data_IF_795578996407
#
_entry.id   IF_795578996407
#
_cell.length_a   1.000
_cell.length_b   1.000
_cell.length_c   1.000
_cell.angle_alpha   90.00
_cell.angle_beta   90.00
_cell.angle_gamma   90.00
#
_symmetry.space_group_name_H-M   'P 1'
#
loop_
_entity.id
_entity.type
_entity.pdbx_description
1 polymer ?
#
# COMPACT_ATOMS: atom_id res chain seq x y z
N UNK A 1 -5.10 16.09 5.38
CA UNK A 1 -5.93 15.64 4.58
C UNK A 1 -6.38 13.98 4.44
N UNK A 2 -5.51 13.38 3.68
CA UNK A 2 -5.70 11.57 3.75
C UNK A 2 -5.84 11.24 5.00
N UNK A 3 -5.08 11.19 6.09
CA UNK A 3 -4.98 10.97 7.78
C UNK A 3 -6.17 11.50 8.18
N UNK A 4 -6.57 12.29 7.93
CA UNK A 4 -8.19 13.03 8.37
C UNK A 4 -9.60 11.94 7.85
N UNK A 5 -9.09 12.10 6.84
CA UNK A 5 -10.09 11.05 6.15
C UNK A 5 -10.47 8.99 6.30
N UNK A 6 -8.67 8.87 6.86
CA UNK A 6 -8.85 7.49 7.64
C UNK A 6 -9.69 7.42 8.59
N UNK A 7 -8.87 8.57 9.97
CA UNK A 7 -10.01 8.99 11.26
C UNK A 7 -11.02 8.67 11.11
N UNK A 8 -11.74 9.38 10.49
CA UNK A 8 -13.31 9.89 10.08
C UNK A 8 -13.99 8.53 9.66
N UNK A 9 -13.21 7.84 8.76
CA UNK A 9 -13.65 6.49 8.17
C UNK A 9 -13.34 5.34 9.25
N UNK A 10 -12.66 5.15 9.67
CA UNK A 10 -12.10 4.24 11.05
C UNK A 10 -13.22 4.40 12.40
N UNK A 11 -13.15 5.75 12.80
CA UNK A 11 -14.29 5.71 14.03
C UNK A 11 -15.90 6.18 13.48
N UNK A 12 -16.34 5.66 12.14
CA UNK A 12 -17.97 5.89 11.85
C UNK A 12 -17.99 4.47 11.57
N UNK A 13 -16.74 3.60 11.34
CA UNK A 13 -17.09 2.61 10.57
C UNK A 13 -16.80 1.10 11.31
N UNK A 14 -16.01 1.39 12.02
CA UNK A 14 -15.05 -0.12 13.12
C UNK A 14 -16.16 -0.69 13.38
N UNK A 15 -15.41 -2.36 12.80
CA UNK A 15 -16.63 -3.51 12.88
C UNK A 15 -17.58 -3.51 11.91
N UNK A 16 -17.34 -2.98 11.06
CA UNK A 16 -18.62 -2.71 9.89
C UNK A 16 -18.11 -3.79 8.85
N UNK A 17 -18.58 -4.67 8.32
CA UNK A 17 -18.14 -5.52 7.49
C UNK A 17 -17.80 -4.87 6.35
N UNK A 18 -17.12 -4.90 5.42
CA UNK A 18 -16.80 -4.47 4.11
C UNK A 18 -15.72 -5.45 3.57
N UNK A 19 -15.76 -5.44 1.93
CA UNK A 19 -15.25 -5.66 1.31
C UNK A 19 -13.73 -5.16 1.07
N UNK A 20 -12.11 -5.63 1.64
CA UNK A 20 -10.99 -5.57 1.39
C UNK A 20 -10.50 -4.56 2.69
N UNK A 21 -11.15 -4.70 3.65
CA UNK A 21 -11.35 -3.69 5.07
C UNK A 21 -11.52 -5.26 5.90
N UNK A 22 -10.15 -5.19 7.19
CA UNK A 22 -9.74 -6.08 7.75
C UNK A 22 -9.33 -5.03 8.98
N UNK A 23 -10.64 -5.16 10.15
CA UNK A 23 -10.67 -4.22 11.26
C UNK A 23 -9.08 -4.57 11.86
N UNK A 24 -8.91 -6.01 12.53
CA UNK A 24 -8.05 -6.52 12.97
C UNK A 24 -6.52 -6.73 12.35
N UNK A 25 -6.20 -6.22 11.11
CA UNK A 25 -4.99 -6.09 10.78
C UNK A 25 -3.92 -5.43 11.59
N UNK A 26 -4.76 -3.67 11.68
CA UNK A 26 -3.56 -2.97 11.50
C UNK A 26 -4.38 -1.98 13.25
N UNK A 27 -3.70 -1.08 13.42
CA UNK A 27 -4.65 -0.23 14.85
C UNK A 27 -4.52 0.68 13.70
N UNK A 28 -5.06 2.16 14.18
CA UNK A 28 -5.57 2.86 13.82
C UNK A 28 -4.03 4.17 13.64
N UNK A 29 -3.01 3.64 15.02
CA UNK A 29 -1.76 4.14 14.60
C UNK A 29 -0.76 4.07 13.72
N UNK A 30 -1.03 2.65 13.13
CA UNK A 30 0.07 2.10 12.51
C UNK A 30 -0.58 2.92 10.89
N UNK A 31 -2.09 2.91 10.55
CA UNK A 31 -2.30 3.37 9.45
C UNK A 31 -2.41 4.79 9.34
N UNK A 32 -2.47 5.63 10.23
CA UNK A 32 -2.03 7.22 9.94
C UNK A 32 -0.69 7.20 9.98
N UNK A 33 0.23 6.43 10.41
CA UNK A 33 1.40 6.65 10.24
C UNK A 33 2.13 5.90 8.71
N UNK A 34 1.30 4.80 8.56
CA UNK A 34 1.86 4.67 6.93
C UNK A 34 1.12 5.45 5.85
N UNK A 35 -0.35 6.29 6.13
CA UNK A 35 -1.36 7.09 5.13
C UNK A 35 -0.02 8.32 5.15
N UNK A 36 0.41 8.78 6.38
CA UNK A 36 1.23 10.08 6.32
C UNK A 36 2.85 9.66 5.81
N UNK A 37 3.11 9.17 5.36
CA UNK A 37 4.68 8.20 4.64
C UNK A 37 4.39 8.23 3.16
N UNK A 38 3.05 7.31 2.95
CA UNK A 38 2.57 7.57 1.59
C UNK A 38 2.17 8.72 0.75
N UNK A 39 1.41 9.43 1.22
CA UNK A 39 0.91 10.91 0.72
C UNK A 39 -0.24 10.70 0.01
N UNK A 40 -0.95 11.83 0.24
CA UNK A 40 -2.39 12.01 -0.14
C UNK A 40 -2.52 11.75 -1.92
N UNK A 41 -1.62 12.30 -2.51
CA UNK A 41 -1.54 12.03 -3.77
C UNK A 41 -1.72 10.19 -4.70
N UNK A 42 -0.58 9.50 -3.93
CA UNK A 42 -0.39 8.73 -4.20
C UNK A 42 -1.55 7.50 -3.65
N UNK A 43 -2.16 7.92 -2.90
CA UNK A 43 -3.24 6.84 -2.36
C UNK A 43 -4.47 7.67 -3.02
N UNK A 44 -4.67 7.96 -3.54
CA UNK A 44 -5.70 8.75 -4.05
C UNK A 44 -5.59 8.27 -5.51
N UNK A 45 -4.67 8.10 -6.50
CA UNK A 45 -4.17 7.00 -7.61
C UNK A 45 -4.44 5.84 -7.32
N UNK A 46 -4.19 5.22 -6.32
CA UNK A 46 -4.89 3.69 -6.19
C UNK A 46 -5.92 3.48 -5.85
N UNK A 47 -6.32 4.49 -4.67
CA UNK A 47 -8.04 4.30 -4.79
C UNK A 47 -8.63 4.37 -6.16
N UNK A 48 -8.36 5.20 -6.96
CA UNK A 48 -8.88 5.11 -8.17
C UNK A 48 -8.58 4.24 -8.56
N UNK A 49 -7.80 3.21 -9.33
CA UNK A 49 -7.69 2.50 -9.53
C UNK A 49 -8.11 1.27 -9.50
N UNK A 50 -8.20 0.81 -8.08
CA UNK A 50 -8.94 0.10 -7.33
C UNK A 50 -10.21 0.18 -7.64
N UNK A 51 -11.29 1.53 -7.67
CA UNK A 51 -12.77 1.66 -7.57
C UNK A 51 -12.81 1.72 -9.17
N UNK A 52 -12.00 1.62 -10.07
CA UNK A 52 -12.56 1.72 -11.62
C UNK A 52 -12.11 -0.01 -12.06
N UNK A 53 -11.17 -1.25 -11.63
CA UNK A 53 -11.51 -2.48 -11.82
C UNK A 53 -10.65 -3.01 -10.92
N UNK A 54 -11.91 -3.12 -9.58
CA UNK A 54 -11.35 -3.87 -8.54
C UNK A 54 -10.89 -5.27 -8.67
N UNK A 55 -11.67 -6.05 -9.27
CA UNK A 55 -11.90 -7.78 -9.99
C UNK A 55 -10.06 -7.63 -10.52
N UNK A 56 -9.81 -7.04 -11.55
CA UNK A 56 -8.32 -7.10 -11.98
C UNK A 56 -7.47 -6.77 -10.87
N UNK A 57 -7.67 -6.05 -10.12
CA UNK A 57 -6.35 -5.16 -8.95
C UNK A 57 -6.49 -5.78 -7.94
N UNK A 58 -7.41 -6.74 -7.45
CA UNK A 58 -7.60 -7.11 -6.13
C UNK A 58 -6.50 -8.35 -5.94
N UNK A 59 -5.05 -8.70 -6.75
CA UNK A 59 -4.21 -9.44 -6.47
C UNK A 59 -2.75 -8.76 -7.07
N UNK A 60 -1.98 -9.25 -6.90
CA UNK A 60 -0.65 -8.83 -6.76
C UNK A 60 -0.11 -8.00 -6.39
N UNK A 61 -0.47 -6.58 -5.28
CA UNK A 61 0.21 -6.01 -4.83
C UNK A 61 1.68 -6.52 -4.23
N UNK A 62 2.40 -5.85 -4.32
CA UNK A 62 3.60 -6.00 -3.19
C UNK A 62 3.63 -6.57 -1.75
N UNK A 63 4.40 -7.63 -1.80
CA UNK A 63 4.19 -8.02 0.12
C UNK A 63 4.43 -6.80 0.54
N UNK A 64 5.64 -6.07 0.90
CA UNK A 64 5.53 -5.31 2.00
C UNK A 64 5.35 -3.96 1.52
N UNK A 65 4.70 -2.82 2.11
CA UNK A 65 4.86 -1.50 2.83
C UNK A 65 6.28 -1.15 3.63
N UNK A 66 7.20 -0.50 3.21
CA UNK A 66 8.03 0.00 4.01
C UNK A 66 7.69 1.53 4.29
N UNK A 67 7.86 1.81 5.77
CA UNK A 67 7.96 3.38 5.69
C UNK A 67 8.15 4.26 6.92
N UNK A 68 9.22 5.44 6.55
CA UNK A 68 9.61 5.67 8.00
C UNK A 68 9.71 7.42 7.89
N UNK A 69 9.79 8.09 9.11
CA UNK A 69 9.74 9.27 9.09
C UNK A 69 11.01 9.61 8.70
N UNK A 70 10.89 11.24 8.49
CA UNK A 70 11.94 11.97 8.42
C UNK A 70 11.58 13.52 9.29
N UNK A 71 11.65 12.86 10.39
CA UNK A 71 10.98 14.12 11.60
C UNK A 71 9.36 14.11 11.92
N UNK A 72 8.99 15.16 12.19
CA UNK A 72 7.58 15.24 12.79
C UNK A 72 6.34 14.72 11.55
N UNK A 73 6.76 15.66 10.38
CA UNK A 73 5.45 15.43 9.45
C UNK A 73 5.75 15.48 8.26
N UNK A 74 6.88 14.53 7.79
CA UNK A 74 7.34 13.84 6.88
C UNK A 74 7.90 12.58 6.93
N UNK A 75 7.48 11.67 5.67
CA UNK A 75 7.99 10.51 5.95
C UNK A 75 8.12 10.25 4.12
N UNK A 76 8.68 8.85 4.15
CA UNK A 76 8.70 8.25 2.96
C UNK A 76 8.05 6.92 3.00
N UNK A 77 7.53 6.06 1.93
CA UNK A 77 6.80 4.92 2.04
C UNK A 77 7.73 4.31 0.51
N UNK A 78 7.40 2.85 0.95
CA UNK A 78 8.34 2.28 -0.42
C UNK A 78 7.28 0.84 -0.38
N UNK A 79 6.85 0.21 -1.97
CA UNK A 79 6.63 -0.96 -1.62
C UNK A 79 7.37 -1.64 -1.80
N UNK A 80 7.87 -3.12 -1.53
CA UNK A 80 8.30 -3.91 -2.24
C UNK A 80 8.02 -5.24 -2.35
N UNK A 81 8.36 -5.78 -3.31
CA UNK A 81 8.15 -7.05 -4.10
C UNK A 81 9.37 -8.04 -3.77
N UNK A 82 8.95 -9.11 -2.31
CA UNK A 82 9.62 -10.41 -2.02
C UNK A 82 9.80 -11.64 -3.22
N UNK A 83 11.05 -11.79 -3.94
CA UNK A 83 11.38 -12.79 -4.50
C UNK A 83 12.14 -14.02 -4.38
N UNK A 84 12.11 -14.97 -3.91
CA UNK A 84 13.35 -16.38 -3.66
C UNK A 84 13.96 -16.36 -5.07
N UNK A 85 15.08 -16.72 -4.65
CA UNK A 85 16.03 -17.19 -5.53
C UNK A 85 16.19 -17.30 -7.01
N UNK A 86 14.63 -18.63 -7.08
CA UNK A 86 13.95 -18.92 -8.23
C UNK A 86 12.73 -18.39 -8.60
N UNK A 87 12.32 -17.34 -7.64
CA UNK A 87 10.88 -17.08 -8.27
C UNK A 87 10.85 -15.63 -8.58
N UNK A 88 9.95 -15.63 -9.77
CA UNK A 88 9.65 -14.39 -11.08
C UNK A 88 8.63 -13.33 -10.41
N UNK A 89 8.29 -12.41 -11.18
CA UNK A 89 7.58 -11.49 -10.90
C UNK A 89 6.60 -12.12 -12.07
N UNK A 90 4.85 -12.34 -11.33
CA UNK A 90 4.03 -12.56 -12.37
C UNK A 90 3.66 -11.41 -13.04
N UNK A 91 3.31 -11.20 -14.31
CA UNK A 91 2.45 -10.43 -15.11
C UNK A 91 2.06 -9.90 -14.45
N UNK A 92 1.00 -9.89 -13.33
CA UNK A 92 0.02 -9.18 -12.69
C UNK A 92 1.03 -8.26 -11.57
N UNK A 93 2.31 -8.79 -11.03
CA UNK A 93 3.39 -8.23 -10.21
C UNK A 93 3.55 -7.13 -10.81
N UNK A 94 3.96 -7.23 -12.08
CA UNK A 94 4.38 -6.50 -13.26
C UNK A 94 4.34 -5.22 -13.45
N UNK A 95 2.48 -5.42 -14.05
CA UNK A 95 1.78 -4.27 -14.00
C UNK A 95 1.63 -3.72 -12.47
N UNK A 96 1.22 -4.09 -11.28
CA UNK A 96 0.90 -3.20 -10.13
C UNK A 96 2.47 -2.36 -10.18
N UNK A 97 3.58 -3.22 -10.06
CA UNK A 97 4.85 -2.50 -10.27
C UNK A 97 4.78 -1.05 -11.05
N UNK A 98 4.51 -0.93 -12.05
CA UNK A 98 4.70 -0.26 -13.16
C UNK A 98 3.40 0.87 -12.52
N UNK A 99 2.45 0.94 -12.38
CA UNK A 99 1.39 1.54 -11.80
C UNK A 99 2.01 1.89 -10.98
N UNK A 100 2.34 1.53 -10.09
CA UNK A 100 2.90 2.01 -8.69
C UNK A 100 3.76 3.33 -8.66
N UNK A 101 4.57 3.29 -9.67
CA UNK A 101 5.83 3.47 -10.22
C UNK A 101 4.90 5.22 -10.99
N UNK A 102 4.22 4.75 -11.70
CA UNK A 102 3.49 6.19 -12.40
C UNK A 102 2.55 6.80 -11.32
N UNK A 103 2.14 5.95 -10.26
CA UNK A 103 1.77 7.07 -9.15
C UNK A 103 2.08 7.44 -7.85
N UNK A 104 3.60 7.56 -8.40
CA UNK A 104 4.45 8.22 -7.74
C UNK A 104 5.25 7.57 -6.48
N UNK A 105 5.03 6.20 -6.28
CA UNK A 105 5.35 5.58 -5.33
C UNK A 105 7.04 4.79 -5.18
N UNK A 106 7.29 5.18 -4.04
CA UNK A 106 8.89 4.28 -4.53
C UNK A 106 8.58 2.44 -4.49
N UNK A 107 9.02 2.28 -5.45
CA UNK A 107 8.93 0.32 -5.60
C UNK A 107 10.20 -0.51 -5.63
N UNK A 108 10.32 -1.25 -5.15
CA UNK A 108 11.63 -2.53 -5.55
C UNK A 108 11.27 -3.78 -5.24
N UNK A 109 12.03 -4.43 -6.20
CA UNK A 109 12.20 -5.86 -6.01
C UNK A 109 13.17 -6.58 -5.04
N UNK A 110 13.08 -6.92 -4.19
CA UNK A 110 13.75 -7.61 -3.30
C UNK A 110 14.44 -9.28 -3.68
N UNK A 111 14.87 -9.53 -4.25
CA UNK A 111 15.66 -10.52 -4.35
C UNK A 111 16.57 -11.42 -3.23
N UNK A 112 16.00 -12.26 -2.75
CA UNK A 112 16.67 -12.96 -1.70
C UNK A 112 17.20 -14.39 -2.03
N UNK A 113 18.92 -14.23 -1.63
CA UNK A 113 19.80 -15.11 -2.70
C UNK A 113 19.74 -16.03 -0.41
N UNK A 114 20.39 -17.89 -1.19
CA UNK A 114 20.45 -17.93 0.13
C UNK A 114 22.11 -18.02 0.07
N UNK A 115 22.43 -18.14 1.74
CA UNK A 115 23.55 -18.28 1.83
C UNK A 115 24.42 -19.37 1.04
#
# INVERSE_FOLDING_TARGET
MAEEFLIKSWETHIGTACRGVNWDSHSLDELRAAVTCVGGTCLASLCQLLAQDYRSWSSGMPDLLLWRFHGEYSGEAKLVEVKGHNDRLSEQQRAWLLLLMDCGFSVEVCKVKPL
#
